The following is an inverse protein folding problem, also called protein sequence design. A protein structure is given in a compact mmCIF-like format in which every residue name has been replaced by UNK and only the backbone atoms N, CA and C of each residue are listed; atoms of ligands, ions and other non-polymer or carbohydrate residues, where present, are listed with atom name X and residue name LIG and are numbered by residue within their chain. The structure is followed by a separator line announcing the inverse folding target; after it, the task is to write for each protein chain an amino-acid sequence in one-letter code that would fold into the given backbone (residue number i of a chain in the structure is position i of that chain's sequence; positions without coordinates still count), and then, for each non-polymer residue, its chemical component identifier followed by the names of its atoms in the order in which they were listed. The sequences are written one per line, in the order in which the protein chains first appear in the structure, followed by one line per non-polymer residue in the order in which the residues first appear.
data_IF_236722770304
#
_entry.id   IF_236722770304
#
_cell.length_a   1.000
_cell.length_b   1.000
_cell.length_c   1.000
_cell.angle_alpha   90.00
_cell.angle_beta   90.00
_cell.angle_gamma   90.00
#
_symmetry.space_group_name_H-M   'P 1'
#
loop_
_entity.id
_entity.type
_entity.pdbx_description
1 polymer ?
#
# COMPACT_ATOMS: atom_id res chain seq x y z
N UNK A 1 6.87 22.47 -9.61
CA UNK A 1 5.60 23.30 -9.58
C UNK A 1 4.72 23.50 -8.20
N UNK A 2 4.35 24.92 -7.97
CA UNK A 2 3.70 25.28 -6.77
C UNK A 2 2.12 24.53 -6.82
N UNK A 3 1.61 24.40 -6.30
CA UNK A 3 0.21 24.05 -6.52
C UNK A 3 -0.12 24.64 -5.11
N UNK A 4 -1.96 24.65 -4.78
CA UNK A 4 -2.39 24.42 -3.28
C UNK A 4 -3.85 24.01 -3.64
N UNK A 5 -3.51 22.59 -2.91
CA UNK A 5 -5.00 21.73 -2.83
C UNK A 5 -5.57 22.44 -1.62
N UNK A 6 -6.49 23.27 -1.88
CA UNK A 6 -7.47 24.22 -0.55
C UNK A 6 -6.60 24.80 0.07
N UNK A 7 -6.02 24.97 1.04
CA UNK A 7 -5.42 25.65 2.13
C UNK A 7 -4.16 25.36 2.20
N UNK A 8 -3.76 23.71 1.23
CA UNK A 8 -2.51 23.83 2.13
C UNK A 8 -1.13 23.47 0.40
N UNK A 9 -0.68 24.40 0.14
CA UNK A 9 1.02 24.33 -0.28
C UNK A 9 1.60 23.40 -0.79
N UNK A 10 1.42 22.61 -2.41
CA UNK A 10 1.66 21.32 -2.97
C UNK A 10 2.92 21.61 -3.83
N UNK A 11 4.24 20.96 -3.77
CA UNK A 11 5.29 21.24 -4.22
C UNK A 11 5.18 20.08 -5.36
N UNK A 12 5.06 20.18 -7.06
CA UNK A 12 4.84 19.11 -7.76
C UNK A 12 6.33 18.70 -7.87
N UNK A 13 6.82 18.19 -8.00
CA UNK A 13 7.90 17.16 -8.38
C UNK A 13 8.01 16.44 -10.05
N UNK A 14 8.17 17.00 -11.15
CA UNK A 14 8.60 16.50 -12.25
C UNK A 14 9.38 16.16 -13.19
N UNK A 15 10.47 16.47 -12.62
CA UNK A 15 12.02 15.83 -13.32
C UNK A 15 12.55 14.88 -12.52
N UNK A 16 13.76 14.27 -12.86
CA UNK A 16 14.78 13.60 -12.48
C UNK A 16 15.42 14.00 -11.29
N UNK A 17 16.17 15.17 -12.15
CA UNK A 17 16.73 15.77 -11.72
C UNK A 17 16.50 16.54 -9.89
N UNK A 18 15.35 16.89 -10.01
CA UNK A 18 14.55 17.78 -8.86
C UNK A 18 13.72 16.18 -7.92
N UNK A 19 13.52 15.21 -8.57
CA UNK A 19 13.40 14.14 -7.54
C UNK A 19 14.36 13.57 -6.89
N UNK A 20 15.63 13.75 -7.53
CA UNK A 20 17.39 13.03 -7.04
C UNK A 20 17.61 13.92 -5.37
N UNK A 21 17.36 15.32 -5.79
CA UNK A 21 17.67 16.58 -4.73
C UNK A 21 16.96 16.20 -3.64
N UNK A 22 15.36 16.17 -3.71
CA UNK A 22 14.48 15.97 -2.93
C UNK A 22 15.21 14.26 -2.07
N UNK A 23 15.24 13.28 -3.09
CA UNK A 23 15.02 11.87 -2.44
C UNK A 23 15.97 11.31 -1.64
N UNK A 24 17.47 12.03 -2.55
CA UNK A 24 19.00 11.72 -1.79
C UNK A 24 19.69 12.68 -1.04
N UNK A 25 19.85 13.76 -1.89
CA UNK A 25 20.49 15.35 -1.42
C UNK A 25 20.01 15.65 -0.53
N UNK A 26 18.49 15.60 -0.19
CA UNK A 26 17.84 16.29 1.24
C UNK A 26 16.66 15.17 1.15
N UNK A 27 17.23 13.80 1.26
CA UNK A 27 15.80 12.93 1.82
C UNK A 27 15.72 12.99 3.34
N UNK A 28 16.34 13.54 4.01
CA UNK A 28 15.93 13.82 5.59
C UNK A 28 15.37 14.61 5.73
N UNK A 29 15.24 15.73 4.62
CA UNK A 29 14.36 17.15 4.97
C UNK A 29 12.37 16.64 4.92
N UNK A 30 12.88 15.73 3.93
CA UNK A 30 11.14 15.03 3.06
C UNK A 30 11.07 13.88 3.45
N UNK A 31 12.16 13.81 4.92
CA UNK A 31 11.71 11.95 4.71
C UNK A 31 10.38 12.18 5.78
N UNK A 32 9.51 13.38 6.24
CA UNK A 32 8.30 13.50 7.33
C UNK A 32 6.79 12.37 5.81
N UNK A 33 5.90 12.56 6.27
CA UNK A 33 4.96 12.04 5.95
C UNK A 33 3.95 13.18 6.23
N UNK A 34 3.12 13.36 5.53
CA UNK A 34 1.59 14.59 5.45
C UNK A 34 0.77 13.77 6.49
N UNK A 35 -0.25 14.63 7.58
CA UNK A 35 -1.04 13.86 8.14
C UNK A 35 -2.49 13.97 6.95
N UNK A 36 -2.52 12.28 6.83
CA UNK A 36 -3.83 11.93 5.84
C UNK A 36 -4.85 11.64 7.23
N UNK A 37 -6.02 12.03 7.33
CA UNK A 37 -7.17 11.87 8.54
C UNK A 37 -7.54 10.34 7.99
N UNK A 38 -7.46 9.67 7.03
CA UNK A 38 -8.01 8.82 7.12
C UNK A 38 -6.71 7.60 6.69
N UNK A 39 -5.51 7.60 6.43
CA UNK A 39 -4.57 7.07 6.70
C UNK A 39 -4.20 6.87 7.81
N UNK A 40 -4.06 7.58 8.74
CA UNK A 40 -3.74 8.25 10.38
C UNK A 40 -5.40 7.14 10.98
N UNK A 41 -6.11 6.93 10.50
CA UNK A 41 -7.65 6.24 11.26
C UNK A 41 -7.01 4.45 10.85
N UNK A 42 -7.03 4.45 9.69
CA UNK A 42 -6.71 3.42 9.09
C UNK A 42 -5.44 2.28 10.17
N UNK A 43 -4.29 3.34 9.99
CA UNK A 43 -3.11 2.58 10.20
C UNK A 43 -2.62 3.07 12.17
N UNK A 44 -4.34 3.50 12.80
CA UNK A 44 -3.81 3.19 14.67
C UNK A 44 -3.23 4.62 14.68
N UNK A 45 -3.66 5.57 14.00
CA UNK A 45 -2.72 6.66 14.68
C UNK A 45 -1.26 7.18 13.69
N UNK A 46 -1.20 6.68 12.11
CA UNK A 46 -0.07 6.44 11.54
C UNK A 46 1.10 6.01 12.44
N UNK A 47 0.91 4.57 12.83
CA UNK A 47 2.01 3.68 13.39
C UNK A 47 2.31 2.90 12.56
N UNK A 48 2.08 2.72 11.15
CA UNK A 48 2.74 1.93 9.99
C UNK A 48 3.69 2.39 9.69
N UNK A 49 4.52 1.82 8.79
CA UNK A 49 5.77 2.02 7.98
C UNK A 49 5.30 2.81 6.73
N UNK A 50 4.26 3.28 6.06
CA UNK A 50 4.19 3.58 5.15
C UNK A 50 3.80 5.34 5.20
N UNK A 51 2.71 5.73 6.03
CA UNK A 51 2.12 6.78 6.90
C UNK A 51 2.74 7.29 7.73
N UNK A 52 3.55 6.70 8.33
CA UNK A 52 4.15 7.34 9.69
C UNK A 52 4.87 8.34 9.78
N UNK A 53 4.85 9.40 10.76
CA UNK A 53 5.65 10.46 10.43
C UNK A 53 7.00 9.82 11.09
N UNK A 54 8.26 10.83 10.23
CA UNK A 54 9.55 10.79 10.62
C UNK A 54 9.55 10.31 12.11
N UNK A 55 10.59 9.63 12.65
CA UNK A 55 10.57 9.36 14.52
C UNK A 55 11.48 8.41 14.48
N UNK A 56 12.57 8.43 15.65
CA UNK A 56 13.11 7.31 15.86
C UNK A 56 12.45 5.59 16.09
N UNK A 57 11.04 5.87 16.26
CA UNK A 57 10.34 4.66 15.97
C UNK A 57 10.23 4.02 14.86
N UNK A 58 9.69 5.01 14.24
CA UNK A 58 9.55 4.82 12.26
C UNK A 58 11.00 4.21 12.18
N UNK A 59 12.07 4.70 12.18
CA UNK A 59 13.33 4.71 11.76
C UNK A 59 13.74 3.09 12.15
N UNK A 60 13.51 2.87 13.68
CA UNK A 60 13.25 1.05 14.01
C UNK A 60 12.89 0.31 13.75
N UNK A 61 11.16 1.00 13.08
CA UNK A 61 10.53 -0.35 12.77
C UNK A 61 10.81 -0.59 10.94
N UNK A 62 11.45 0.82 10.41
CA UNK A 62 11.43 0.16 9.01
C UNK A 62 12.67 -0.72 9.02
N UNK A 63 13.83 -0.24 9.77
CA UNK A 63 15.34 -1.36 9.92
C UNK A 63 14.47 -2.33 10.16
N UNK A 64 13.91 -3.21 11.10
CA UNK A 64 13.24 -4.46 11.16
C UNK A 64 12.64 -4.93 9.78
N UNK A 65 11.83 -3.93 9.47
CA UNK A 65 11.24 -4.74 8.00
C UNK A 65 11.89 -4.99 7.01
N UNK A 66 13.34 -3.99 6.41
CA UNK A 66 14.03 -4.01 5.65
C UNK A 66 15.35 -5.30 5.80
N UNK A 67 16.08 -5.22 7.42
CA UNK A 67 16.72 -6.34 7.86
C UNK A 67 16.23 -7.66 7.54
N UNK A 68 15.22 -8.03 8.28
CA UNK A 68 14.46 -9.20 8.91
C UNK A 68 13.47 -10.05 7.82
N UNK A 69 12.49 -8.92 7.35
CA UNK A 69 11.43 -9.35 6.59
C UNK A 69 11.22 -9.29 5.16
N UNK A 70 12.00 -8.44 4.94
CA UNK A 70 12.54 -8.04 2.95
C UNK A 70 14.11 -8.22 2.76
N UNK A 71 14.82 -8.87 3.35
CA UNK A 71 16.18 -8.83 2.94
C UNK A 71 16.35 -9.99 2.25
N UNK A 72 17.27 -9.64 1.00
CA UNK A 72 17.29 -11.04 0.31
C UNK A 72 17.46 -12.27 0.46
N UNK A 73 18.07 -12.66 1.40
CA UNK A 73 18.28 -13.75 2.21
C UNK A 73 16.34 -14.39 2.40
N UNK A 74 15.68 -13.62 3.19
CA UNK A 74 14.43 -13.76 3.26
C UNK A 74 13.43 -13.70 1.98
N UNK A 75 13.93 -13.19 1.07
CA UNK A 75 13.05 -12.99 -0.09
C UNK A 75 13.51 -14.32 -0.46
N UNK A 76 14.65 -15.26 -0.89
CA UNK A 76 14.91 -15.95 -1.30
C UNK A 76 14.41 -17.57 -0.68
N UNK A 77 14.02 -17.14 0.49
CA UNK A 77 13.70 -18.66 1.22
C UNK A 77 12.16 -18.93 1.12
N UNK A 78 11.75 -17.94 -0.07
CA UNK A 78 10.13 -17.80 0.10
C UNK A 78 10.49 -17.97 -1.23
N UNK A 79 11.43 -18.70 -2.70
CA UNK A 79 11.29 -19.01 -3.34
C UNK A 79 10.22 -19.81 -3.72
N UNK A 80 10.37 -20.82 -3.40
CA UNK A 80 9.44 -22.01 -3.92
C UNK A 80 7.64 -21.72 -3.57
N UNK A 81 7.60 -20.84 -2.94
CA UNK A 81 5.86 -20.59 -2.70
C UNK A 81 5.88 -19.50 -3.94
N UNK A 82 6.62 -18.64 -4.20
CA UNK A 82 6.30 -17.96 -5.30
C UNK A 82 6.19 -18.60 -6.66
N UNK A 83 6.97 -19.87 -6.69
CA UNK A 83 7.52 -20.61 -8.09
C UNK A 83 6.04 -21.02 -8.32
N UNK A 84 5.81 -22.01 -7.09
CA UNK A 84 4.16 -22.54 -6.64
C UNK A 84 3.04 -21.86 -7.25
N UNK A 85 3.15 -20.78 -6.69
CA UNK A 85 1.79 -20.01 -6.89
C UNK A 85 1.69 -19.13 -8.40
N UNK A 86 3.00 -19.27 -9.08
CA UNK A 86 3.13 -18.51 -10.18
C UNK A 86 2.86 -19.93 -11.52
N UNK A 87 3.14 -21.26 -11.07
CA UNK A 87 2.75 -22.08 -11.77
C UNK A 87 1.39 -22.30 -11.64
N UNK A 88 0.77 -22.23 -10.77
CA UNK A 88 -1.16 -22.08 -10.72
C UNK A 88 -1.45 -21.23 -11.43
N UNK A 89 -1.31 -20.48 -11.59
CA UNK A 89 -1.58 -18.85 -12.20
C UNK A 89 -1.37 -19.58 -13.68
N UNK A 90 -0.42 -19.91 -13.97
CA UNK A 90 -0.15 -20.30 -15.12
C UNK A 90 -0.74 -21.31 -15.66
N UNK A 91 -1.33 -22.15 -15.14
CA UNK A 91 -2.53 -23.58 -15.23
C UNK A 91 -3.60 -23.07 -15.51
N UNK A 92 -4.05 -21.91 -14.30
CA UNK A 92 -5.43 -21.24 -14.68
C UNK A 92 -5.68 -20.22 -15.98
N UNK A 93 -4.14 -19.89 -16.48
CA UNK A 93 -4.21 -19.42 -18.24
C UNK A 93 -4.75 -20.17 -19.15
N UNK A 94 -4.01 -21.11 -19.19
CA UNK A 94 -3.65 -22.30 -20.39
C UNK A 94 -5.23 -22.84 -20.14
N UNK A 95 -5.80 -23.23 -19.30
CA UNK A 95 -6.90 -24.06 -19.02
C UNK A 95 -7.98 -23.35 -17.91
N UNK A 96 -8.18 -22.07 -18.46
CA UNK A 96 -9.24 -21.06 -18.29
C UNK A 96 -10.63 -21.86 -17.91
N UNK A 97 -11.61 -21.53 -16.51
CA UNK A 97 -12.29 -21.73 -16.62
C UNK A 97 -13.63 -21.00 -17.49
N UNK A 98 -13.40 -20.19 -18.12
CA UNK A 98 -13.93 -19.54 -19.29
C UNK A 98 -13.46 -18.90 -20.49
N UNK A 99 -14.01 -18.77 -21.73
CA UNK A 99 -13.08 -18.20 -23.19
C UNK A 99 -12.40 -16.59 -22.71
N UNK A 100 -13.09 -15.97 -21.87
CA UNK A 100 -12.68 -14.71 -21.22
C UNK A 100 -11.70 -14.75 -19.98
N UNK A 101 -10.26 -14.45 -19.59
CA UNK A 101 -9.54 -14.38 -18.15
C UNK A 101 -9.42 -12.91 -17.73
N UNK A 102 -10.35 -12.61 -16.60
CA UNK A 102 -9.83 -11.20 -16.16
C UNK A 102 -8.54 -11.59 -15.24
N UNK A 103 -7.31 -11.01 -15.88
CA UNK A 103 -6.16 -11.02 -15.52
C UNK A 103 -5.78 -10.03 -14.10
N UNK A 104 -6.84 -9.34 -14.17
CA UNK A 104 -6.45 -8.19 -13.06
C UNK A 104 -6.91 -9.00 -11.43
N UNK A 105 -7.45 -10.12 -11.58
CA UNK A 105 -8.63 -10.81 -10.58
C UNK A 105 -7.29 -12.10 -10.25
N UNK A 106 -6.74 -12.40 -11.28
CA UNK A 106 -5.63 -13.44 -11.13
C UNK A 106 -4.59 -13.25 -10.35
N UNK A 107 -4.03 -11.77 -10.94
CA UNK A 107 -2.25 -11.19 -10.37
C UNK A 107 -3.06 -11.03 -8.88
N UNK A 108 -4.65 -10.27 -8.21
CA UNK A 108 -4.56 -9.81 -7.38
C UNK A 108 -4.77 -11.30 -5.93
N UNK A 109 -5.26 -12.59 -6.81
CA UNK A 109 -5.34 -13.95 -6.30
C UNK A 109 -3.95 -14.36 -6.06
N UNK A 110 -3.01 -14.26 -7.03
CA UNK A 110 -1.66 -14.77 -6.83
C UNK A 110 -0.41 -13.40 -5.56
N UNK A 111 -1.02 -12.49 -5.38
CA UNK A 111 -0.14 -11.71 -4.92
C UNK A 111 -0.75 -11.70 -3.34
N UNK A 112 -2.32 -12.44 -2.95
CA UNK A 112 -2.79 -12.74 -2.15
C UNK A 112 -2.68 -13.85 -1.03
N UNK A 113 -1.99 -14.95 -2.11
CA UNK A 113 -1.68 -16.30 -1.82
C UNK A 113 -0.11 -15.95 -1.85
N UNK A 114 0.69 -15.29 -1.88
CA UNK A 114 1.95 -15.26 -1.61
C UNK A 114 2.29 -13.93 -0.53
N UNK A 115 1.17 -13.38 -0.13
CA UNK A 115 1.68 -12.80 0.88
C UNK A 115 1.03 -13.48 1.98
N UNK A 116 -0.44 -14.39 1.93
CA UNK A 116 -0.74 -14.57 3.29
C UNK A 116 0.51 -16.35 3.63
N UNK A 117 0.30 -16.65 2.03
CA UNK A 117 1.43 -18.38 2.61
C UNK A 117 3.06 -17.68 3.47
N UNK A 118 3.46 -16.36 2.92
CA UNK A 118 4.61 -15.84 3.93
C UNK A 118 4.45 -15.34 4.98
N UNK A 119 3.54 -14.44 5.36
CA UNK A 119 3.45 -13.74 6.33
C UNK A 119 2.45 -14.35 7.46
N UNK A 120 1.42 -15.31 6.84
CA UNK A 120 0.64 -16.41 8.02
C UNK A 120 1.07 -18.02 7.98
N UNK A 121 1.83 -17.95 6.41
CA UNK A 121 1.86 -19.77 6.53
C UNK A 121 1.19 -20.65 6.33
N UNK A 122 -0.35 -19.95 5.19
CA UNK A 122 -1.51 -20.77 4.40
C UNK A 122 -2.13 -19.75 3.67
N UNK A 123 -2.75 -20.88 2.90
CA UNK A 123 -3.67 -19.57 1.87
C UNK A 123 -4.81 -19.21 2.82
N UNK A 124 -5.74 -18.91 2.19
CA UNK A 124 -6.85 -18.08 2.48
C UNK A 124 -7.79 -17.90 1.52
N UNK A 125 -8.92 -18.93 1.29
CA UNK A 125 -9.37 -18.94 -0.58
C UNK A 125 -10.72 -18.31 -0.33
N UNK A 126 -10.25 -17.75 -1.78
CA UNK A 126 -11.47 -16.73 -2.00
C UNK A 126 -12.97 -16.86 -0.93
N UNK A 127 -13.74 -15.97 -0.53
CA UNK A 127 -15.04 -16.16 -0.04
C UNK A 127 -15.84 -16.52 -0.80
N UNK A 128 -17.17 -17.12 -0.31
CA UNK A 128 -18.02 -18.35 -0.99
C UNK A 128 -18.42 -17.84 -2.16
N UNK A 129 -18.24 -16.43 -2.83
CA UNK A 129 -18.97 -15.91 -3.79
C UNK A 129 -17.53 -15.86 -4.71
N UNK A 130 -16.70 -16.34 -4.68
CA UNK A 130 -15.86 -16.40 -5.90
C UNK A 130 -15.00 -15.16 -6.04
N UNK A 131 -15.28 -14.38 -5.46
CA UNK A 131 -14.59 -13.14 -5.17
C UNK A 131 -13.06 -12.56 -4.18
N UNK A 132 -12.33 -12.85 -4.12
CA UNK A 132 -11.20 -12.94 -2.74
C UNK A 132 -11.43 -12.07 -2.17
N UNK A 133 -11.80 -11.80 -0.71
CA UNK A 133 -11.82 -10.96 0.51
C UNK A 133 -10.85 -10.32 0.52
N UNK A 134 -9.47 -10.39 0.15
CA UNK A 134 -8.39 -9.62 0.05
C UNK A 134 -8.48 -8.55 -1.04
N UNK A 135 -9.24 -8.94 -2.64
CA UNK A 135 -9.05 -8.01 -3.78
C UNK A 135 -10.38 -6.81 -2.63
N UNK A 136 -11.37 -6.95 -2.32
CA UNK A 136 -12.54 -6.20 -1.91
C UNK A 136 -11.77 -5.45 -1.23
N UNK A 137 -11.53 -6.01 0.02
CA UNK A 137 -10.70 -5.07 1.09
C UNK A 137 -9.92 -3.76 0.33
N UNK A 138 -8.82 -4.88 -0.49
CA UNK A 138 -7.98 -3.62 -1.03
C UNK A 138 -8.62 -2.51 -1.65
N UNK A 139 -9.36 -2.63 -2.34
CA UNK A 139 -10.25 -1.87 -2.95
C UNK A 139 -10.69 -0.49 -2.63
N UNK A 140 -11.67 -1.27 -1.19
CA UNK A 140 -12.24 -0.56 -0.23
C UNK A 140 -11.15 0.13 0.56
N UNK A 141 -9.91 0.30 0.77
CA UNK A 141 -8.69 0.55 1.32
C UNK A 141 -8.31 1.89 0.25
N UNK A 142 -8.11 1.52 -0.88
CA UNK A 142 -7.57 1.89 -2.16
C UNK A 142 -8.54 3.22 -2.29
N UNK A 143 -9.45 2.86 -2.16
CA UNK A 143 -11.04 3.95 -2.15
C UNK A 143 -11.09 5.12 -1.31
N UNK A 144 -10.70 4.58 0.12
CA UNK A 144 -11.06 5.87 1.21
C UNK A 144 -9.68 6.25 0.96
N UNK A 145 -8.62 5.84 1.10
CA UNK A 145 -7.28 6.39 0.55
C UNK A 145 -7.40 7.73 -0.63
N UNK A 146 -7.66 7.09 -2.05
CA UNK A 146 -7.77 7.74 -2.99
C UNK A 146 -8.66 8.84 -2.94
N UNK A 147 -9.87 8.28 -2.26
CA UNK A 147 -10.70 9.69 -2.22
C UNK A 147 -10.88 9.98 -0.76
N UNK A 148 -9.93 11.48 -1.08
CA UNK A 148 -9.63 12.19 0.43
C UNK A 148 -10.86 13.48 0.30
N UNK A 149 -11.80 12.66 0.85
CA UNK A 149 -13.05 13.70 0.90
C UNK A 149 -12.87 14.26 2.50
N UNK A 150 -11.38 13.77 3.12
CA UNK A 150 -11.51 14.76 4.15
C UNK A 150 -10.91 16.21 3.96
N UNK A 151 -11.55 16.83 4.52
CA UNK A 151 -12.09 18.76 4.32
C UNK A 151 -10.84 19.16 4.70
N UNK A 152 -10.54 17.94 6.46
CA UNK A 152 -9.44 18.49 7.12
C UNK A 152 -8.27 18.65 6.51
N UNK A 153 -7.93 17.40 5.62
CA UNK A 153 -6.68 17.09 4.90
C UNK A 153 -5.95 18.84 3.97
N UNK A 154 -6.76 19.00 3.82
CA UNK A 154 -7.09 20.18 2.64
C UNK A 154 -7.52 21.65 3.10
N UNK A 155 -8.26 21.65 4.06
CA UNK A 155 -8.60 22.99 4.86
C UNK A 155 -8.65 22.69 6.50
N UNK A 156 -7.73 22.10 6.88
CA UNK A 156 -7.74 22.61 8.45
C UNK A 156 -8.28 22.86 9.43
N UNK A 157 -9.05 23.88 9.27
CA UNK A 157 -9.88 24.73 9.82
C UNK A 157 -11.04 23.89 9.87
N UNK A 158 -11.62 23.47 8.77
CA UNK A 158 -12.66 22.85 8.67
C UNK A 158 -12.87 21.42 8.64
N UNK A 159 -11.80 21.06 9.29
CA UNK A 159 -11.89 19.39 9.46
C UNK A 159 -13.08 19.02 10.78
N UNK A 160 -13.92 19.77 11.06
CA UNK A 160 -14.84 19.72 11.94
C UNK A 160 -16.57 19.38 11.30
N UNK A 161 -16.32 19.65 10.12
CA UNK A 161 -17.56 19.54 8.91
C UNK A 161 -17.76 18.28 8.10
N UNK A 162 -16.98 17.10 8.66
CA UNK A 162 -16.97 16.16 7.72
C UNK A 162 -16.09 14.83 8.61
N UNK A 163 -15.80 15.61 9.30
CA UNK A 163 -15.23 14.13 10.87
C UNK A 163 -16.56 13.45 11.08
N UNK A 164 -17.83 13.30 10.40
CA UNK A 164 -18.82 13.04 10.82
C UNK A 164 -19.42 11.33 10.78
N UNK A 165 -18.74 11.08 9.90
CA UNK A 165 -19.13 9.22 9.28
C UNK A 165 -17.93 8.61 8.52
N UNK A 166 -17.10 8.14 9.44
CA UNK A 166 -16.16 7.26 9.24
C UNK A 166 -15.75 6.95 10.33
#
# INVERSE_FOLDING_TARGET
MLLKFGSVPVVVVSSAEAAREILKTHDLVFADRPFISVANRLTYNGRDVAFARYSEYWRQVKSICVTQLLSSRRVQSFHDVREEEVALLIRNIEHPPSKIVNLSDLLAELTQNVVSRVALGRKYGSGENGNSSYKILLEEIMELLGYSRSMRDYFPLLGFVLCSNF
#
